data_IF_518093199358
#
_entry.id   IF_518093199358
#
_cell.length_a   1.000
_cell.length_b   1.000
_cell.length_c   1.000
_cell.angle_alpha   90.00
_cell.angle_beta   90.00
_cell.angle_gamma   90.00
#
_symmetry.space_group_name_H-M   'P 1'
#
loop_
_entity.id
_entity.type
_entity.pdbx_description
1 polymer ?
#
# COMPACT_ATOMS: atom_id res chain seq x y z
N UNK A 1 -7.36 -0.04 -29.48
CA UNK A 1 -8.62 0.77 -28.70
C UNK A 1 -9.09 -0.89 -27.09
N UNK A 2 -9.99 -1.72 -28.22
CA UNK A 2 -10.47 -2.63 -27.81
C UNK A 2 -9.74 -2.79 -26.50
N UNK A 3 -8.60 -3.64 -26.06
CA UNK A 3 -7.90 -4.36 -25.03
C UNK A 3 -7.27 -2.97 -24.10
N UNK A 4 -7.73 -1.90 -24.35
CA UNK A 4 -6.62 -0.53 -24.15
C UNK A 4 -8.17 -0.07 -23.01
N UNK A 5 -9.17 -0.46 -23.72
CA UNK A 5 -10.96 0.05 -23.15
C UNK A 5 -10.92 -0.80 -21.53
N UNK A 6 -10.58 -2.23 -21.43
CA UNK A 6 -10.67 -3.22 -20.92
C UNK A 6 -9.90 -3.20 -19.62
N UNK A 7 -9.09 -2.19 -19.95
CA UNK A 7 -8.12 -2.22 -18.72
C UNK A 7 -7.55 -0.99 -18.04
N UNK A 8 -9.21 0.01 -18.39
CA UNK A 8 -9.51 0.71 -17.48
C UNK A 8 -9.98 0.78 -16.16
N UNK A 9 -9.15 1.22 -14.63
CA UNK A 9 -10.03 1.01 -13.68
C UNK A 9 -11.29 1.57 -13.52
N UNK A 10 -11.85 2.71 -14.22
CA UNK A 10 -12.84 3.45 -14.18
C UNK A 10 -14.16 3.24 -15.12
N UNK A 11 -15.12 2.30 -14.29
CA UNK A 11 -16.13 2.20 -15.12
C UNK A 11 -17.29 3.04 -15.73
N UNK A 12 -16.75 4.62 -14.88
CA UNK A 12 -17.56 5.38 -15.90
C UNK A 12 -16.50 6.29 -16.86
N UNK A 13 -15.34 6.32 -16.79
CA UNK A 13 -14.58 6.88 -17.65
C UNK A 13 -14.56 5.71 -19.08
N UNK A 14 -14.71 4.26 -18.83
CA UNK A 14 -14.96 3.02 -19.94
C UNK A 14 -16.71 3.70 -19.90
N UNK A 15 -17.66 3.89 -19.48
CA UNK A 15 -18.81 4.10 -20.03
C UNK A 15 -18.61 4.96 -21.25
N UNK A 16 -18.09 5.97 -20.85
CA UNK A 16 -18.15 7.38 -21.77
C UNK A 16 -17.13 7.14 -23.25
N UNK A 17 -16.07 6.56 -23.10
CA UNK A 17 -15.44 5.69 -24.34
C UNK A 17 -16.71 4.87 -24.77
N UNK A 18 -17.60 3.94 -24.37
CA UNK A 18 -17.67 3.16 -24.92
C UNK A 18 -18.98 3.61 -25.88
N UNK A 19 -19.79 4.91 -25.27
CA UNK A 19 -20.42 5.23 -25.67
C UNK A 19 -19.79 6.17 -27.02
N UNK A 20 -18.33 6.99 -26.48
CA UNK A 20 -17.70 7.70 -27.86
C UNK A 20 -17.70 6.53 -29.32
N UNK A 21 -17.19 5.66 -29.07
CA UNK A 21 -16.77 4.80 -29.77
C UNK A 21 -18.71 3.88 -31.13
N UNK A 22 -19.40 3.95 -29.90
CA UNK A 22 -20.93 3.50 -30.48
C UNK A 22 -21.15 4.37 -31.24
N UNK A 23 -20.93 5.95 -31.11
CA UNK A 23 -21.95 6.91 -31.70
C UNK A 23 -20.77 6.98 -33.56
N UNK A 24 -19.73 6.38 -33.45
CA UNK A 24 -18.95 6.09 -34.46
C UNK A 24 -18.81 5.03 -35.43
N UNK A 25 -19.97 3.94 -34.83
CA UNK A 25 -20.30 2.64 -35.52
C UNK A 25 -19.16 1.82 -35.03
N UNK A 26 -18.20 1.45 -33.68
CA UNK A 26 -17.47 0.54 -33.61
C UNK A 26 -17.73 0.23 -31.96
N UNK A 27 -18.20 -1.13 -31.97
CA UNK A 27 -18.26 -1.90 -31.25
C UNK A 27 -16.69 -2.35 -30.86
N UNK A 28 -16.96 -1.45 -29.61
CA UNK A 28 -15.36 -2.25 -28.34
C UNK A 28 -15.71 -3.27 -27.49
N UNK A 29 -16.84 -3.89 -27.33
CA UNK A 29 -16.93 -5.51 -27.27
C UNK A 29 -16.50 -6.28 -27.91
N UNK A 30 -17.18 -6.99 -29.46
CA UNK A 30 -16.44 -7.02 -30.35
C UNK A 30 -14.92 -7.05 -31.21
N UNK A 31 -14.97 -5.82 -30.91
CA UNK A 31 -13.80 -5.11 -31.51
C UNK A 31 -13.65 -4.98 -33.39
N UNK A 32 -15.14 -4.86 -33.54
CA UNK A 32 -15.38 -4.42 -34.75
C UNK A 32 -16.22 -3.18 -35.26
N UNK A 33 -16.47 -2.60 -36.45
CA UNK A 33 -17.00 -2.13 -37.10
C UNK A 33 -19.16 -2.88 -36.72
N UNK A 34 -19.65 -1.29 -35.91
CA UNK A 34 -21.19 -1.79 -35.80
C UNK A 34 -22.06 -1.64 -37.05
N UNK A 35 -21.55 -1.10 -38.18
CA UNK A 35 -22.00 -0.62 -39.20
C UNK A 35 -21.54 -0.25 -40.61
N UNK A 36 -22.24 -0.06 -41.89
CA UNK A 36 -21.70 -0.89 -43.03
C UNK A 36 -20.69 0.34 -43.59
N UNK A 37 -21.09 1.48 -43.09
CA UNK A 37 -20.39 2.32 -43.42
C UNK A 37 -19.09 2.97 -42.69
N UNK A 38 -17.96 2.98 -43.55
CA UNK A 38 -16.74 4.10 -42.46
C UNK A 38 -16.96 5.23 -41.76
N UNK A 39 -16.72 5.44 -40.81
CA UNK A 39 -16.95 6.80 -40.29
C UNK A 39 -15.74 8.01 -41.25
N UNK A 40 -16.67 8.79 -41.88
CA UNK A 40 -15.75 10.34 -42.44
C UNK A 40 -14.61 10.80 -40.92
N UNK A 41 -13.78 11.46 -41.98
CA UNK A 41 -13.06 12.89 -41.14
C UNK A 41 -13.59 13.36 -39.83
N UNK A 42 -14.51 13.69 -40.18
CA UNK A 42 -15.33 14.88 -39.75
C UNK A 42 -16.30 14.05 -37.94
N UNK A 43 -16.27 12.75 -38.56
CA UNK A 43 -17.15 12.24 -37.61
C UNK A 43 -15.90 11.86 -36.31
N UNK A 44 -14.89 11.34 -36.77
CA UNK A 44 -13.66 11.24 -36.23
C UNK A 44 -13.47 12.29 -35.22
N UNK A 45 -13.24 13.76 -35.79
CA UNK A 45 -12.24 14.38 -35.31
C UNK A 45 -13.41 15.07 -34.33
N UNK A 46 -14.89 15.25 -34.42
CA UNK A 46 -15.97 15.45 -33.66
C UNK A 46 -16.02 14.26 -32.43
N UNK A 47 -15.94 12.96 -32.81
CA UNK A 47 -15.64 12.05 -31.70
C UNK A 47 -14.86 12.46 -30.37
N UNK A 48 -13.27 12.90 -30.95
CA UNK A 48 -12.14 12.99 -30.48
C UNK A 48 -12.88 14.12 -29.57
N UNK A 49 -13.05 15.33 -30.21
CA UNK A 49 -13.09 16.25 -29.31
C UNK A 49 -14.23 16.54 -28.21
N UNK A 50 -15.64 15.59 -28.65
CA UNK A 50 -16.88 15.77 -27.52
C UNK A 50 -15.65 14.40 -26.21
N UNK A 51 -15.77 13.43 -26.70
CA UNK A 51 -14.82 12.50 -25.71
C UNK A 51 -13.76 13.55 -24.77
N UNK A 52 -12.75 14.03 -25.52
CA UNK A 52 -12.06 15.02 -24.56
C UNK A 52 -12.38 15.75 -23.58
N UNK A 53 -13.42 16.55 -24.11
CA UNK A 53 -14.27 17.63 -23.05
C UNK A 53 -14.78 16.52 -22.37
N UNK A 54 -15.81 15.67 -22.61
CA UNK A 54 -16.36 14.87 -21.56
C UNK A 54 -15.53 13.88 -20.59
N UNK A 55 -14.21 13.44 -21.23
CA UNK A 55 -13.18 12.94 -20.06
C UNK A 55 -12.64 14.41 -19.18
N UNK A 56 -12.42 15.27 -19.42
CA UNK A 56 -11.56 16.49 -19.16
C UNK A 56 -12.75 17.55 -17.72
N UNK A 57 -14.16 17.31 -18.04
CA UNK A 57 -15.26 17.70 -17.66
C UNK A 57 -15.46 17.15 -16.93
N UNK A 58 -15.67 15.64 -16.95
CA UNK A 58 -16.27 14.62 -15.99
C UNK A 58 -15.83 14.94 -14.63
N UNK A 59 -16.49 15.13 -13.87
CA UNK A 59 -16.50 15.10 -12.78
C UNK A 59 -17.33 14.12 -12.52
N UNK A 60 -16.88 12.60 -11.92
CA UNK A 60 -17.44 11.66 -10.91
C UNK A 60 -18.58 11.97 -9.86
N UNK A 61 -19.68 11.91 -9.90
CA UNK A 61 -20.71 12.31 -9.00
C UNK A 61 -20.10 12.06 -7.83
N UNK A 62 -19.63 13.18 -7.15
CA UNK A 62 -19.25 13.31 -5.87
C UNK A 62 -20.89 13.17 -4.52
N UNK A 63 -21.66 12.82 -5.11
CA UNK A 63 -22.89 13.28 -4.54
C UNK A 63 -23.71 12.33 -3.80
N UNK A 64 -23.29 11.08 -3.82
CA UNK A 64 -23.94 9.87 -3.20
C UNK A 64 -22.62 8.65 -2.95
N UNK A 65 -22.04 9.52 -1.96
CA UNK A 65 -21.93 8.45 -0.67
C UNK A 65 -23.32 7.11 -0.46
N UNK A 66 -23.07 6.08 -1.17
CA UNK A 66 -23.89 4.88 -0.75
C UNK A 66 -24.14 4.44 1.03
N UNK A 67 -25.37 4.02 0.91
CA UNK A 67 -25.45 3.31 2.67
C UNK A 67 -24.75 2.21 2.70
N UNK A 68 -24.47 1.62 1.37
CA UNK A 68 -23.11 0.40 1.47
C UNK A 68 -21.87 0.68 2.20
N UNK A 69 -21.63 1.99 1.27
CA UNK A 69 -20.58 2.52 1.73
C UNK A 69 -20.24 3.14 2.74
N UNK A 70 -21.69 3.60 3.84
CA UNK A 70 -21.76 4.17 5.22
C UNK A 70 -21.27 3.14 5.80
N UNK A 71 -21.81 1.84 5.69
CA UNK A 71 -22.03 0.43 6.83
C UNK A 71 -20.56 -0.12 6.68
N UNK A 72 -19.97 -0.30 5.32
CA UNK A 72 -18.64 -0.78 5.23
C UNK A 72 -17.72 0.39 4.51
N UNK A 73 -16.25 1.01 5.81
CA UNK A 73 -15.47 1.48 5.49
C UNK A 73 -14.34 1.00 3.95
N UNK A 74 -14.55 -0.59 4.07
CA UNK A 74 -13.86 -1.31 2.94
C UNK A 74 -14.28 -0.87 1.53
N UNK A 75 -15.73 -1.01 1.22
CA UNK A 75 -16.46 -0.18 -0.16
C UNK A 75 -16.15 1.12 -0.29
N UNK A 76 -16.04 2.12 0.49
CA UNK A 76 -15.48 3.86 1.04
C UNK A 76 -14.23 3.62 0.44
N UNK A 77 -13.31 2.95 0.98
CA UNK A 77 -11.71 3.18 0.61
C UNK A 77 -11.54 2.31 -0.80
N UNK A 78 -11.86 1.57 -1.11
CA UNK A 78 -12.02 1.00 -2.60
C UNK A 78 -12.83 2.32 -3.67
N UNK A 79 -13.71 2.71 -3.64
CA UNK A 79 -14.31 4.01 -3.95
C UNK A 79 -13.03 5.19 -3.68
N UNK A 80 -12.67 5.41 -2.55
CA UNK A 80 -11.10 6.29 -2.72
C UNK A 80 -10.43 6.24 -3.60
N UNK A 81 -10.02 4.42 -3.94
CA UNK A 81 -8.73 4.65 -4.70
C UNK A 81 -9.02 4.27 -6.15
N UNK A 82 -10.50 4.32 -6.44
CA UNK A 82 -10.67 5.03 -7.71
C UNK A 82 -11.09 6.30 -8.05
N UNK A 83 -11.09 6.97 -6.95
CA UNK A 83 -11.23 8.93 -6.98
C UNK A 83 -9.83 9.32 -7.33
N UNK A 84 -8.60 8.52 -7.18
CA UNK A 84 -7.37 8.88 -6.87
C UNK A 84 -6.73 9.30 -8.07
N UNK A 85 -7.13 10.40 -8.58
CA UNK A 85 -6.88 10.69 -10.06
C UNK A 85 -5.49 11.09 -10.23
N UNK A 86 -4.98 11.52 -9.11
CA UNK A 86 -3.39 11.70 -9.43
C UNK A 86 -2.41 11.06 -8.62
N UNK A 87 -2.79 9.53 -8.55
CA UNK A 87 -2.32 8.21 -9.00
C UNK A 87 -0.65 7.91 -9.70
N UNK A 88 -0.02 7.90 -9.26
CA UNK A 88 1.47 6.90 -10.47
C UNK A 88 1.10 5.81 -10.70
N UNK A 89 1.40 6.01 -12.44
CA UNK A 89 1.01 4.54 -13.08
C UNK A 89 2.37 4.10 -12.79
N UNK A 90 3.07 2.80 -12.52
CA UNK A 90 4.18 1.78 -12.75
C UNK A 90 4.33 1.80 -14.14
N UNK A 91 5.72 2.13 -14.46
CA UNK A 91 6.37 2.01 -15.71
C UNK A 91 6.49 3.60 -16.57
N UNK A 92 5.34 4.25 -16.35
CA UNK A 92 5.36 5.48 -16.53
C UNK A 92 5.76 6.76 -15.53
N UNK A 93 4.87 6.96 -15.24
CA UNK A 93 4.84 8.02 -14.02
C UNK A 93 6.11 7.80 -13.06
N UNK A 94 7.19 6.55 -12.68
CA UNK A 94 8.08 5.87 -11.82
C UNK A 94 8.18 4.52 -12.05
N UNK A 95 9.55 4.20 -11.42
CA UNK A 95 9.55 2.79 -11.79
C UNK A 95 10.23 2.60 -10.29
N UNK A 96 10.69 0.90 -10.01
CA UNK A 96 11.02 0.51 -8.93
C UNK A 96 11.75 -0.83 -9.11
N UNK A 97 12.79 -0.93 -8.20
CA UNK A 97 13.42 -2.18 -8.19
C UNK A 97 13.66 -2.85 -7.17
N UNK A 98 12.20 -4.04 -6.92
CA UNK A 98 12.51 -4.49 -5.77
C UNK A 98 13.28 -5.48 -5.54
N UNK A 99 14.06 -5.96 -6.30
CA UNK A 99 15.47 -6.70 -6.15
C UNK A 99 15.20 -8.21 -5.66
N UNK A 100 16.13 -8.80 -4.30
CA UNK A 100 15.43 -10.00 -3.61
C UNK A 100 14.55 -10.45 -2.71
N UNK A 101 14.00 -10.92 -2.67
CA UNK A 101 12.88 -11.08 -1.20
C UNK A 101 13.53 -11.30 -0.29
N UNK A 102 13.51 -11.34 1.12
CA UNK A 102 13.98 -11.64 2.32
C UNK A 102 12.71 -11.82 3.24
N UNK A 103 12.67 -12.34 4.27
CA UNK A 103 12.25 -12.76 5.44
C UNK A 103 12.37 -11.47 6.41
N UNK A 104 11.42 -11.38 7.16
CA UNK A 104 11.35 -10.10 8.06
C UNK A 104 12.54 -10.19 9.61
N UNK A 105 12.73 -10.90 10.15
CA UNK A 105 13.99 -11.59 10.53
C UNK A 105 15.52 -11.27 10.00
N UNK A 106 15.35 -11.58 8.86
CA UNK A 106 17.41 -11.18 7.93
C UNK A 106 17.00 -9.82 8.28
N UNK A 107 18.24 -9.45 8.45
CA UNK A 107 19.17 -8.46 8.55
C UNK A 107 20.49 -8.01 7.72
N UNK A 108 20.64 -8.88 6.47
CA UNK A 108 21.62 -8.76 5.65
C UNK A 108 21.22 -8.13 4.52
N UNK A 109 21.69 -7.40 3.92
CA UNK A 109 21.65 -6.65 2.38
C UNK A 109 21.03 -8.05 1.49
N UNK A 110 19.54 -7.51 1.06
CA UNK A 110 19.32 -8.35 -0.42
C UNK A 110 18.97 -7.29 -1.42
N UNK A 111 19.43 -6.49 -1.30
CA UNK A 111 18.83 -4.75 -2.42
C UNK A 111 20.18 -4.06 -2.29
N UNK A 112 21.55 -4.34 -2.97
CA UNK A 112 22.33 -3.38 -2.82
C UNK A 112 22.47 -1.81 -4.13
N UNK A 113 21.12 -2.07 -5.10
CA UNK A 113 21.20 -0.60 -5.33
C UNK A 113 19.52 -0.26 -4.91
N UNK A 114 19.48 1.32 -5.46
CA UNK A 114 18.25 1.64 -5.04
C UNK A 114 16.45 0.93 -5.00
N UNK A 115 15.48 1.41 -4.56
CA UNK A 115 14.50 0.96 -4.61
C UNK A 115 13.63 1.53 -5.67
N UNK A 116 13.99 2.86 -5.48
CA UNK A 116 13.50 4.03 -6.79
C UNK A 116 14.51 4.28 -7.64
N UNK A 117 13.94 3.37 -9.57
CA UNK A 117 14.81 3.86 -10.22
C UNK A 117 14.90 5.24 -10.54
N UNK A 118 13.16 5.55 -11.10
CA UNK A 118 12.77 7.07 -11.09
C UNK A 118 11.51 7.65 -10.69
N UNK A 119 11.16 8.39 -10.63
CA UNK A 119 9.90 9.19 -10.38
C UNK A 119 10.11 10.50 -11.72
N UNK A 120 8.83 10.87 -11.94
CA UNK A 120 8.87 12.02 -13.32
C UNK A 120 9.00 13.31 -12.17
N UNK A 121 10.15 14.11 -12.77
CA UNK A 121 9.52 15.04 -12.06
C UNK A 121 8.32 16.10 -12.42
N UNK A 122 7.95 15.58 -13.63
CA UNK A 122 6.72 16.16 -14.14
C UNK A 122 5.37 16.09 -13.06
N UNK A 123 5.38 14.97 -12.48
CA UNK A 123 4.53 14.15 -11.49
C UNK A 123 4.34 15.16 -10.03
N UNK A 124 5.78 15.18 -9.67
CA UNK A 124 5.83 16.51 -8.54
C UNK A 124 5.90 17.42 -8.41
N UNK A 125 5.52 18.14 -10.17
CA UNK A 125 5.19 19.75 -10.09
C UNK A 125 3.46 19.64 -9.62
N UNK A 126 2.51 18.42 -9.81
CA UNK A 126 1.36 18.62 -9.77
C UNK A 126 0.92 19.18 -8.28
N UNK A 127 -0.50 20.07 -8.02
CA UNK A 127 -0.35 20.60 -7.01
C UNK A 127 -0.17 19.87 -5.44
N UNK A 128 -0.78 18.71 -5.87
CA UNK A 128 -0.75 17.85 -4.31
C UNK A 128 0.78 17.61 -3.88
N UNK A 129 1.22 16.74 -4.36
CA UNK A 129 2.53 16.46 -4.92
C UNK A 129 3.28 17.95 -4.65
N UNK A 130 3.52 18.77 -4.75
CA UNK A 130 4.67 19.70 -5.27
C UNK A 130 4.56 20.70 -3.63
N UNK A 131 3.38 20.76 -2.63
CA UNK A 131 3.00 21.60 -1.88
C UNK A 131 3.23 20.04 -0.88
N UNK A 132 2.91 18.87 -0.98
CA UNK A 132 3.30 17.44 -0.01
C UNK A 132 5.06 18.11 0.17
N UNK A 133 5.89 17.81 -0.76
CA UNK A 133 7.36 17.77 -0.92
C UNK A 133 7.77 19.07 0.02
N UNK A 134 7.52 20.24 -0.24
CA UNK A 134 7.61 21.17 0.71
C UNK A 134 7.15 21.03 2.21
N UNK A 135 6.65 20.51 2.48
CA UNK A 135 6.51 20.14 3.76
C UNK A 135 7.43 18.96 3.97
N UNK A 136 7.88 18.03 4.18
CA UNK A 136 9.26 17.28 3.42
C UNK A 136 10.39 17.67 4.13
N UNK A 137 10.99 19.04 3.15
CA UNK A 137 11.89 19.81 3.31
C UNK A 137 11.98 19.99 4.68
N UNK A 138 10.95 20.90 5.53
CA UNK A 138 11.04 21.77 6.54
C UNK A 138 11.33 21.02 7.73
N UNK A 139 11.07 19.94 8.19
CA UNK A 139 10.66 18.59 9.47
C UNK A 139 12.38 17.96 9.50
N UNK A 140 12.85 18.41 10.89
CA UNK A 140 13.86 17.86 11.78
C UNK A 140 13.38 16.07 12.17
N UNK A 141 14.48 15.80 11.66
CA UNK A 141 14.26 13.72 12.35
C UNK A 141 14.67 13.76 13.43
N UNK A 142 14.78 14.46 14.29
CA UNK A 142 15.38 13.60 16.10
C UNK A 142 14.38 14.81 16.70
N UNK A 143 13.14 13.67 17.30
CA UNK A 143 12.44 14.18 18.44
C UNK A 143 13.51 15.04 19.70
N UNK A 144 11.88 15.74 20.52
CA UNK A 144 12.40 16.22 22.06
C UNK A 144 13.24 17.65 22.05
N UNK A 145 13.44 18.25 20.95
CA UNK A 145 13.33 19.33 20.47
C UNK A 145 11.87 20.27 20.56
N UNK A 146 11.76 21.89 20.59
CA UNK A 146 10.70 22.34 21.01
C UNK A 146 10.69 23.16 19.51
N UNK A 147 9.83 22.53 18.85
CA UNK A 147 9.80 23.42 17.14
C UNK A 147 9.64 24.54 17.34
N UNK A 148 10.04 25.25 16.73
CA UNK A 148 9.30 27.37 16.58
C UNK A 148 8.89 26.83 15.11
N UNK A 149 7.54 26.93 14.87
CA UNK A 149 6.69 27.15 13.78
C UNK A 149 6.54 28.07 13.44
N UNK A 150 7.82 28.85 12.27
CA UNK A 150 7.80 29.44 11.48
C UNK A 150 6.20 29.88 10.91
N UNK A 151 6.33 31.59 10.38
CA UNK A 151 5.32 32.09 9.36
C UNK A 151 4.91 30.95 7.91
N UNK A 152 6.28 30.52 7.61
CA UNK A 152 6.12 29.96 6.53
C UNK A 152 5.87 28.67 6.63
N UNK A 153 6.29 27.53 7.84
CA UNK A 153 5.58 26.46 7.26
C UNK A 153 3.72 26.37 8.23
N UNK A 154 3.82 27.47 8.66
CA UNK A 154 2.19 27.58 8.57
C UNK A 154 1.13 28.13 7.48
N UNK A 155 1.77 28.43 6.18
CA UNK A 155 1.59 28.80 4.68
C UNK A 155 1.69 27.41 4.49
N UNK A 156 2.65 26.78 4.16
CA UNK A 156 3.11 25.51 3.68
C UNK A 156 1.99 24.32 4.02
N UNK A 157 1.96 24.49 5.64
CA UNK A 157 0.16 23.50 5.80
C UNK A 157 -1.01 24.06 4.95
N UNK A 158 -1.08 25.13 5.07
CA UNK A 158 -2.32 25.72 4.72
C UNK A 158 -2.13 25.39 3.42
N UNK A 159 -1.45 25.55 2.28
CA UNK A 159 -1.06 24.94 0.52
C UNK A 159 -1.40 24.00 0.71
N UNK A 160 -0.86 22.55 1.28
CA UNK A 160 -0.84 21.26 1.12
C UNK A 160 -2.63 21.28 1.53
N UNK A 161 -3.15 21.06 2.65
CA UNK A 161 -4.39 21.44 3.01
C UNK A 161 -5.43 21.99 1.70
N UNK A 162 -5.72 23.14 1.58
CA UNK A 162 -5.97 23.93 0.50
C UNK A 162 -5.74 23.13 -0.92
N UNK A 163 -4.90 22.73 -1.43
CA UNK A 163 -4.36 21.92 -2.54
C UNK A 163 -5.18 20.40 -2.25
N UNK A 164 -5.28 19.50 -1.12
CA UNK A 164 -6.18 18.54 -1.05
C UNK A 164 -7.79 18.66 -1.23
N UNK A 165 -7.83 19.77 -0.61
CA UNK A 165 -9.82 19.88 -0.01
C UNK A 165 -10.15 19.80 -1.43
N UNK A 166 -9.06 20.82 -2.72
CA UNK A 166 -10.10 20.68 -4.20
C UNK A 166 -9.86 18.98 -4.77
N UNK A 167 -9.59 17.79 -4.80
CA UNK A 167 -9.53 17.03 -5.14
C UNK A 167 -10.56 15.93 -4.66
N UNK A 168 -10.63 14.81 -5.61
CA UNK A 168 -11.86 14.11 -5.32
C UNK A 168 -11.78 13.27 -4.40
N UNK A 169 -10.59 12.59 -3.89
CA UNK A 169 -10.25 11.94 -2.59
C UNK A 169 -10.84 12.59 -1.42
N UNK A 170 -10.62 13.59 -1.36
CA UNK A 170 -10.80 14.72 -0.58
C UNK A 170 -12.36 14.42 0.23
N UNK A 171 -12.46 15.36 -0.95
CA UNK A 171 -13.98 15.82 -1.34
C UNK A 171 -15.08 14.63 -0.96
N UNK A 172 -14.57 13.55 -1.24
CA UNK A 172 -15.64 12.22 -0.59
C UNK A 172 -15.19 11.86 0.36
N UNK A 173 -14.19 11.83 0.78
CA UNK A 173 -13.84 11.16 2.50
C UNK A 173 -14.56 12.70 2.97
N UNK A 174 -14.74 13.28 2.97
CA UNK A 174 -15.10 14.85 3.72
C UNK A 174 -16.91 14.63 3.84
N UNK A 175 -17.14 13.92 2.73
CA UNK A 175 -18.93 13.36 2.79
C UNK A 175 -19.42 12.60 3.54
N UNK A 176 -18.26 11.36 3.09
CA UNK A 176 -18.60 10.20 4.03
C UNK A 176 -18.53 10.88 5.51
N UNK A 177 -17.45 11.13 5.99
CA UNK A 177 -17.54 11.77 7.18
C UNK A 177 -18.27 12.41 8.23
N UNK A 178 -18.91 13.44 7.27
CA UNK A 178 -20.01 14.23 7.71
C UNK A 178 -21.35 13.62 7.81
N UNK A 179 -22.07 12.06 6.55
CA UNK A 179 -23.13 11.69 6.23
C UNK A 179 -22.56 10.71 7.75
N UNK A 180 -21.75 9.67 8.36
CA UNK A 180 -21.65 9.46 9.59
C UNK A 180 -21.53 10.20 10.85
N UNK A 181 -21.74 11.95 10.95
CA UNK A 181 -21.71 12.36 12.39
C UNK A 181 -20.46 13.10 12.32
N UNK A 182 -19.03 12.71 11.71
CA UNK A 182 -17.90 12.43 12.15
C UNK A 182 -17.34 13.64 12.09
N UNK A 183 -17.28 14.60 10.83
CA UNK A 183 -16.75 15.87 10.39
C UNK A 183 -17.94 17.27 10.39
N UNK A 184 -18.01 18.24 10.39
CA UNK A 184 -18.56 19.39 9.99
C UNK A 184 -18.90 19.25 8.44
N UNK A 185 -20.14 19.75 8.68
CA UNK A 185 -20.45 20.32 7.00
C UNK A 185 -19.99 21.22 6.12
N UNK A 186 -19.68 21.76 6.92
CA UNK A 186 -18.88 23.05 5.76
C UNK A 186 -17.19 22.66 5.75
N UNK A 187 -17.04 23.29 4.27
CA UNK A 187 -15.80 23.50 3.95
C UNK A 187 -14.77 23.57 5.09
N UNK A 188 -14.72 25.24 5.55
CA UNK A 188 -14.16 25.65 6.68
C UNK A 188 -13.47 24.87 7.62
N UNK A 189 -14.79 24.31 8.50
CA UNK A 189 -15.04 23.64 9.63
C UNK A 189 -14.38 22.27 9.57
N UNK A 190 -14.54 21.70 8.16
CA UNK A 190 -13.62 20.02 7.58
C UNK A 190 -12.05 20.40 7.53
N UNK A 191 -12.11 22.03 7.03
CA UNK A 191 -10.63 22.38 7.19
C UNK A 191 -9.59 22.33 8.54
N UNK A 192 -10.34 23.27 9.09
CA UNK A 192 -10.46 23.12 10.87
C UNK A 192 -9.86 21.98 11.17
N UNK A 193 -10.91 21.20 10.97
CA UNK A 193 -10.61 19.48 11.56
C UNK A 193 -9.52 18.91 11.46
N UNK A 194 -9.05 18.95 10.01
CA UNK A 194 -7.68 18.33 9.06
C UNK A 194 -6.72 18.81 9.71
N UNK A 195 -6.50 20.09 9.93
CA UNK A 195 -5.24 21.53 10.09
C UNK A 195 -5.28 21.15 11.92
N UNK A 196 -6.15 20.60 12.67
CA UNK A 196 -6.28 20.17 13.78
C UNK A 196 -5.97 18.44 14.31
N UNK A 197 -6.29 17.77 13.39
CA UNK A 197 -5.95 16.31 13.48
C UNK A 197 -4.52 16.23 12.91
N UNK A 198 -3.70 16.36 12.07
CA UNK A 198 -2.42 16.97 11.35
C UNK A 198 -1.35 17.47 11.70
N UNK A 199 -1.93 18.76 12.26
CA UNK A 199 -0.77 20.04 11.96
C UNK A 199 -0.70 20.53 13.51
N UNK A 200 -2.10 20.38 14.47
CA UNK A 200 -1.70 21.05 15.44
C UNK A 200 -0.10 20.24 16.30
N UNK A 201 0.29 21.03 17.01
CA UNK A 201 1.26 20.52 17.69
C UNK A 201 0.76 19.92 19.04
N UNK A 202 1.18 18.80 19.50
CA UNK A 202 0.85 18.22 20.78
C UNK A 202 2.49 18.13 21.62
N UNK A 203 2.50 17.44 22.70
CA UNK A 203 3.64 16.90 23.57
C UNK A 203 3.65 15.79 23.75
N UNK A 204 5.03 15.38 22.93
CA UNK A 204 4.98 14.36 23.53
C UNK A 204 6.33 13.45 24.09
N UNK A 205 7.44 14.66 24.51
CA UNK A 205 7.97 14.52 25.21
C UNK A 205 8.33 15.73 25.60
N UNK A 206 8.56 16.94 25.10
CA UNK A 206 8.35 18.02 25.06
C UNK A 206 7.36 19.02 24.63
N UNK A 207 7.24 19.76 25.54
CA UNK A 207 6.01 20.57 24.78
C UNK A 207 6.10 21.50 23.34
N UNK A 208 5.19 21.16 23.05
CA UNK A 208 4.78 21.40 21.09
C UNK A 208 6.06 20.85 20.15
N UNK A 209 6.09 19.23 20.14
CA UNK A 209 7.49 18.63 20.02
C UNK A 209 6.96 17.69 18.87
N UNK A 210 6.08 17.40 18.34
CA UNK A 210 5.51 16.62 16.79
C UNK A 210 3.75 16.87 16.59
N UNK A 211 3.90 16.93 15.46
CA UNK A 211 2.47 16.92 14.99
C UNK A 211 1.90 15.32 14.36
N UNK A 212 0.86 14.98 13.88
CA UNK A 212 0.35 14.22 13.30
C UNK A 212 1.04 13.42 11.65
N UNK A 213 1.23 14.71 11.04
CA UNK A 213 1.72 14.78 10.12
C UNK A 213 2.79 14.29 10.00
N UNK A 214 3.93 14.76 10.88
CA UNK A 214 5.47 14.46 11.04
C UNK A 214 5.23 12.86 11.49
N UNK A 215 4.67 12.22 12.50
CA UNK A 215 4.78 11.12 12.65
C UNK A 215 4.75 10.07 11.68
N UNK A 216 3.28 10.37 10.80
CA UNK A 216 3.32 9.45 9.90
C UNK A 216 3.71 9.16 8.64
N UNK A 217 3.67 10.50 8.11
CA UNK A 217 4.56 10.78 6.71
C UNK A 217 5.70 11.14 6.90
N UNK A 218 6.68 11.74 7.73
CA UNK A 218 7.61 11.94 7.74
C UNK A 218 8.90 10.76 8.71
N UNK A 219 8.27 10.37 9.49
CA UNK A 219 8.58 9.39 10.56
C UNK A 219 9.68 9.50 11.32
N UNK A 220 10.09 9.61 12.50
CA UNK A 220 10.92 9.54 13.47
C UNK A 220 11.56 8.77 14.58
N UNK A 221 13.55 9.12 14.36
CA UNK A 221 14.00 8.23 15.44
C UNK A 221 13.34 8.65 16.92
N UNK A 222 13.46 7.39 17.81
CA UNK A 222 13.04 7.37 18.96
C UNK A 222 13.76 6.28 19.38
N UNK A 223 15.32 6.62 20.23
CA UNK A 223 16.35 5.67 20.91
C UNK A 223 16.28 4.38 20.23
N UNK A 224 16.86 4.89 19.07
CA UNK A 224 17.99 4.53 18.28
C UNK A 224 16.85 3.07 17.48
N UNK A 225 15.81 3.48 17.74
CA UNK A 225 14.46 3.02 16.59
C UNK A 225 13.91 3.79 15.33
N UNK A 226 13.56 3.52 14.76
CA UNK A 226 12.66 3.96 13.43
C UNK A 226 11.43 4.21 13.53
N UNK A 227 10.45 5.08 14.12
CA UNK A 227 8.87 4.81 14.11
C UNK A 227 8.48 6.02 13.51
N UNK A 228 6.80 5.27 12.59
CA UNK A 228 6.59 6.08 11.11
C UNK A 228 7.69 5.92 10.12
N UNK A 229 7.80 6.60 9.17
CA UNK A 229 8.20 6.69 7.72
C UNK A 229 7.48 5.30 7.29
N UNK A 230 6.41 5.89 6.52
CA UNK A 230 5.70 4.96 5.85
C UNK A 230 5.34 5.12 4.29
N UNK A 231 5.49 6.52 4.38
CA UNK A 231 4.80 7.26 3.09
C UNK A 231 5.76 7.65 1.97
N UNK A 232 5.64 6.73 1.09
CA UNK A 232 6.60 6.56 -0.15
C UNK A 232 7.35 8.01 -1.03
N UNK A 233 6.99 9.01 -0.71
CA UNK A 233 7.45 10.09 -1.25
C UNK A 233 8.71 10.34 -0.11
N UNK A 234 8.35 10.54 0.89
CA UNK A 234 9.53 10.47 1.74
C UNK A 234 10.53 9.31 1.79
N UNK A 235 10.08 8.13 1.83
CA UNK A 235 11.44 7.05 1.27
C UNK A 235 12.09 7.36 -0.11
N UNK A 236 11.28 8.00 -1.09
CA UNK A 236 12.06 8.69 -1.90
C UNK A 236 12.60 9.33 -1.82
N UNK A 237 12.22 10.83 -1.05
CA UNK A 237 12.98 12.07 -0.62
C UNK A 237 14.61 11.47 -0.04
N UNK A 238 14.34 10.59 1.31
CA UNK A 238 15.25 9.68 2.35
C UNK A 238 16.50 9.39 1.10
N UNK A 239 15.68 8.41 0.54
CA UNK A 239 16.66 7.61 -0.60
C UNK A 239 17.96 8.48 -1.20
N UNK A 240 16.66 9.33 -2.27
CA UNK A 240 17.59 10.15 -3.01
C UNK A 240 18.47 11.72 -2.47
N UNK A 241 18.72 11.52 -1.03
CA UNK A 241 19.13 12.32 -0.51
C UNK A 241 20.53 11.51 0.06
N UNK A 242 20.29 10.12 -0.01
CA UNK A 242 21.54 9.07 1.04
C UNK A 242 21.33 8.74 2.18
N UNK A 243 20.36 9.03 2.83
CA UNK A 243 20.41 9.03 3.66
C UNK A 243 19.06 7.53 4.34
N UNK A 244 18.22 6.91 3.31
CA UNK A 244 17.80 5.56 3.27
C UNK A 244 18.51 4.31 2.37
N UNK A 245 18.98 3.30 2.93
CA UNK A 245 19.35 2.54 2.11
C UNK A 245 18.83 1.57 2.42
N UNK A 246 17.68 1.21 1.35
CA UNK A 246 17.05 0.27 0.84
C UNK A 246 17.73 -1.63 0.87
N UNK A 247 16.88 -2.26 1.92
CA UNK A 247 17.65 -3.45 2.12
C UNK A 247 16.51 -5.03 1.80
N UNK A 248 15.79 -4.58 0.80
CA UNK A 248 14.50 -5.88 0.03
C UNK A 248 13.60 -5.79 0.64
N UNK A 249 12.53 -6.26 -0.27
CA UNK A 249 11.05 -6.73 0.26
C UNK A 249 11.00 -7.42 1.14
N UNK A 250 9.72 -7.56 2.17
CA UNK A 250 9.63 -8.78 3.35
C UNK A 250 8.21 -9.56 2.22
N UNK A 251 8.76 -10.87 2.02
CA UNK A 251 8.07 -11.58 1.69
C UNK A 251 6.70 -11.65 2.35
N UNK A 252 5.12 -11.67 1.94
CA UNK A 252 3.84 -12.04 2.23
C UNK A 252 4.15 -13.57 3.14
N UNK A 253 3.53 -13.09 4.42
CA UNK A 253 3.51 -14.46 5.01
C UNK A 253 2.26 -15.42 4.92
N UNK A 254 1.58 -15.06 3.74
CA UNK A 254 1.12 -15.85 2.94
C UNK A 254 1.27 -16.87 1.47
N UNK A 255 1.49 -18.50 2.21
CA UNK A 255 1.70 -19.42 1.35
C UNK A 255 0.70 -20.04 0.67
N UNK A 256 0.26 -20.34 -0.47
CA UNK A 256 -0.38 -21.14 -0.98
C UNK A 256 -2.00 -20.96 -1.57
N UNK A 257 -2.50 -19.57 -2.37
CA UNK A 257 -2.70 -19.93 -4.00
C UNK A 257 -2.39 -18.58 -4.75
N UNK A 258 -1.84 -18.35 -5.64
CA UNK A 258 -1.64 -17.69 -6.61
C UNK A 258 -1.35 -15.83 -6.21
N UNK A 259 -0.40 -15.31 -6.62
CA UNK A 259 0.36 -15.20 -7.61
C UNK A 259 1.69 -14.57 -7.07
N UNK A 260 2.88 -15.35 -7.77
CA UNK A 260 4.23 -14.74 -7.81
C UNK A 260 4.95 -13.86 -6.31
N UNK A 261 6.15 -14.11 -6.98
CA UNK A 261 6.82 -12.67 -5.78
C UNK A 261 6.16 -11.31 -5.84
N UNK A 262 6.23 -10.35 -5.34
CA UNK A 262 5.84 -8.95 -5.57
C UNK A 262 7.37 -8.83 -6.78
N UNK A 263 6.12 -7.67 -8.01
CA UNK A 263 6.63 -7.48 -9.09
C UNK A 263 6.83 -5.60 -9.34
N UNK A 264 7.52 -5.10 -9.87
CA UNK A 264 8.33 -3.63 -9.98
C UNK A 264 6.84 -2.73 -10.20
N UNK A 265 5.66 -4.11 -10.36
CA UNK A 265 4.63 -3.00 -10.16
C UNK A 265 3.82 -2.86 -9.24
N UNK A 266 4.18 -3.60 -8.45
CA UNK A 266 3.18 -3.30 -7.23
C UNK A 266 3.11 -2.30 -6.64
N UNK A 267 1.80 -1.63 -5.79
CA UNK A 267 1.40 -0.38 -5.17
C UNK A 267 1.37 -0.83 -3.90
N UNK A 268 1.36 -1.93 -3.46
CA UNK A 268 1.32 -2.09 -1.85
C UNK A 268 2.68 -3.31 -1.55
N UNK A 269 3.49 -2.68 -1.09
CA UNK A 269 4.69 -3.46 -0.79
C UNK A 269 5.05 -3.46 0.91
N UNK A 270 5.47 -4.27 1.24
CA UNK A 270 6.32 -4.37 2.39
C UNK A 270 7.76 -4.39 2.42
N UNK A 271 8.79 -3.70 2.82
CA UNK A 271 9.68 -3.20 2.89
C UNK A 271 11.08 -3.06 4.04
N UNK A 272 12.36 -3.49 3.88
CA UNK A 272 12.83 -3.00 5.19
C UNK A 272 13.83 -2.37 3.92
N UNK A 273 14.31 -1.22 5.32
CA UNK A 273 15.45 -0.14 4.96
C UNK A 273 16.31 0.17 5.97
N UNK A 274 17.54 0.62 5.83
CA UNK A 274 17.95 1.51 7.11
C UNK A 274 18.05 2.72 6.50
N UNK A 275 17.84 3.79 7.78
CA UNK A 275 17.61 5.35 7.91
C UNK A 275 18.95 5.74 9.12
N UNK A 276 20.05 6.58 7.93
CA UNK A 276 20.64 7.20 9.00
C UNK A 276 21.40 6.37 10.26
N UNK A 277 21.91 5.11 9.42
CA UNK A 277 22.13 3.72 10.12
C UNK A 277 20.99 2.69 10.98
N UNK A 278 20.72 3.17 11.56
CA UNK A 278 19.16 2.37 12.11
C UNK A 278 18.00 1.71 11.33
N UNK A 279 18.48 0.27 11.49
CA UNK A 279 17.50 -0.32 11.05
C UNK A 279 15.80 -0.44 10.77
N UNK A 280 14.63 -0.29 10.08
CA UNK A 280 13.42 -0.26 10.09
C UNK A 280 13.10 -1.79 9.64
N UNK A 281 13.15 -2.68 10.33
CA UNK A 281 12.67 -4.27 10.10
C UNK A 281 11.56 -4.76 8.92
N UNK A 282 10.46 -3.13 8.98
CA UNK A 282 9.30 -3.64 8.59
C UNK A 282 8.27 -3.01 8.28
N UNK A 283 8.10 -2.32 6.84
CA UNK A 283 7.43 -1.06 6.65
C UNK A 283 7.07 -1.42 5.31
N UNK A 284 5.42 -1.19 5.72
CA UNK A 284 4.46 -1.82 4.53
C UNK A 284 3.83 -0.38 3.97
N UNK A 285 3.96 0.21 2.54
CA UNK A 285 3.93 1.57 1.88
C UNK A 285 2.79 1.53 0.46
N UNK A 286 2.23 1.80 0.60
CA UNK A 286 1.58 2.72 -1.27
C UNK A 286 2.86 3.08 -1.88
N UNK A 287 2.96 2.76 -2.97
CA UNK A 287 3.40 3.16 -3.75
C UNK A 287 2.81 3.77 -4.79
N UNK A 288 3.12 5.40 -4.99
CA UNK A 288 2.86 5.85 -6.37
C UNK A 288 1.28 6.49 -6.17
N UNK A 289 0.58 5.90 -4.87
CA UNK A 289 -0.74 6.99 -4.59
C UNK A 289 -0.58 8.03 -3.93
N UNK A 290 -1.45 9.02 -4.56
CA UNK A 290 -1.29 10.53 -4.26
C UNK A 290 -1.34 10.56 -2.59
N UNK A 291 -0.70 12.16 -1.89
CA UNK A 291 -0.89 12.79 -0.95
C UNK A 291 -2.17 12.50 -0.40
N UNK A 292 -3.23 13.32 -0.95
CA UNK A 292 -4.44 13.56 -1.19
C UNK A 292 -5.17 12.12 -0.84
N UNK A 293 -4.95 11.09 -1.19
CA UNK A 293 -5.58 9.98 -1.26
C UNK A 293 -4.90 9.15 0.20
N UNK A 294 -3.77 9.37 0.36
CA UNK A 294 -3.37 8.53 1.76
C UNK A 294 -3.68 9.20 2.94
N UNK A 295 -3.59 10.64 3.20
CA UNK A 295 -4.38 11.75 3.61
C UNK A 295 -5.67 11.45 3.92
N UNK A 296 -6.67 10.58 3.32
CA UNK A 296 -8.30 10.83 3.38
C UNK A 296 -8.08 9.58 4.16
N UNK A 297 -7.65 8.31 3.28
CA UNK A 297 -7.81 7.36 3.71
C UNK A 297 -7.50 7.29 5.59
N UNK A 298 -6.48 7.65 5.56
CA UNK A 298 -5.66 7.70 6.76
C UNK A 298 -6.88 8.79 8.00
N UNK A 299 -7.16 9.83 7.42
CA UNK A 299 -7.94 10.79 8.06
C UNK A 299 -9.74 9.44 8.35
N UNK A 300 -10.27 9.23 7.21
CA UNK A 300 -11.21 8.08 7.08
C UNK A 300 -11.00 7.16 8.16
N UNK A 301 -10.06 6.32 8.20
CA UNK A 301 -9.74 5.12 9.72
C UNK A 301 -9.73 5.41 10.91
N UNK A 302 -8.75 6.43 10.86
CA UNK A 302 -8.96 7.52 12.27
C UNK A 302 -9.90 7.42 12.89
N UNK A 303 -10.91 8.50 12.16
CA UNK A 303 -12.44 9.01 12.64
C UNK A 303 -13.51 8.28 13.04
N UNK A 304 -12.76 6.96 11.97
CA UNK A 304 -14.67 5.78 12.42
C UNK A 304 -13.93 5.24 13.89
N UNK A 305 -12.96 5.18 14.51
CA UNK A 305 -12.63 4.78 15.69
C UNK A 305 -12.30 3.40 15.94
N UNK A 306 -11.89 2.77 15.06
CA UNK A 306 -11.68 1.46 14.97
C UNK A 306 -10.10 1.35 14.69
N UNK A 307 -9.31 0.79 15.34
CA UNK A 307 -7.41 0.72 15.77
C UNK A 307 -7.01 0.15 14.34
N UNK A 308 -7.61 -0.76 13.81
CA UNK A 308 -7.26 -1.78 12.75
C UNK A 308 -8.47 -2.06 11.86
N UNK A 309 -8.31 -1.60 10.80
CA UNK A 309 -9.50 -1.31 9.41
C UNK A 309 -8.86 -2.18 8.32
N UNK A 310 -9.41 -2.95 8.16
CA UNK A 310 -9.59 -3.72 6.92
C UNK A 310 -10.28 -3.25 5.63
N UNK A 311 -9.30 -3.22 4.92
CA UNK A 311 -9.37 -1.94 3.44
C UNK A 311 -9.11 -2.88 2.22
N UNK A 312 -10.39 -2.76 1.30
CA UNK A 312 -9.95 -3.20 -0.15
C UNK A 312 -9.36 -2.15 -0.94
N UNK A 313 -7.88 -1.50 -1.38
CA UNK A 313 -7.22 -0.87 -2.25
C UNK A 313 -7.08 -1.32 -3.70
N UNK A 314 -8.08 -1.21 -4.41
CA UNK A 314 -7.84 -2.02 -5.87
C UNK A 314 -7.59 -3.28 -5.91
N UNK A 315 -6.62 -3.82 -6.53
CA UNK A 315 -6.07 -5.30 -6.18
C UNK A 315 -5.69 -5.70 -4.44
N UNK A 316 -5.43 -4.71 -3.84
CA UNK A 316 -4.83 -5.04 -2.51
C UNK A 316 -5.91 -5.02 -1.47
N UNK A 317 -5.79 -6.20 -0.37
CA UNK A 317 -6.15 -6.33 0.65
C UNK A 317 -5.58 -5.91 1.68
N UNK A 318 -5.58 -4.54 2.54
CA UNK A 318 -5.20 -4.23 3.39
C UNK A 318 -5.39 -3.80 4.44
N UNK A 319 -4.74 -3.32 5.58
CA UNK A 319 -4.94 -3.33 7.08
C UNK A 319 -4.41 -1.39 7.37
N UNK A 320 -5.15 -0.49 7.65
CA UNK A 320 -5.12 0.67 8.11
C UNK A 320 -5.21 0.26 9.69
N UNK A 321 -3.99 0.68 10.17
CA UNK A 321 -3.23 0.83 11.86
C UNK A 321 -3.98 2.32 12.15
N UNK A 322 -4.33 2.79 12.83
CA UNK A 322 -4.49 4.28 13.61
C UNK A 322 -4.59 4.07 15.62
N UNK A 323 -3.37 4.88 15.41
CA UNK A 323 -3.62 5.30 16.64
C UNK A 323 -3.76 6.51 17.47
N UNK A 324 -5.12 6.94 18.07
CA UNK A 324 -5.27 8.09 18.68
C UNK A 324 -3.93 8.73 20.07
N UNK A 325 -3.70 9.28 19.63
CA UNK A 325 -3.04 10.54 21.14
C UNK A 325 -3.73 11.14 21.53
N UNK A 326 -4.15 11.13 23.32
CA UNK A 326 -4.81 11.95 23.68
C UNK A 326 -3.96 12.91 24.48
N UNK A 327 -4.37 14.31 24.39
CA UNK A 327 -3.79 15.34 24.77
C UNK A 327 -4.55 16.57 25.05
N UNK A 328 -4.62 17.31 26.78
CA UNK A 328 -5.84 17.91 26.68
C UNK A 328 -7.23 17.67 26.40
N UNK A 329 -7.74 16.31 26.71
CA UNK A 329 -9.38 15.79 26.72
C UNK A 329 -9.32 16.05 25.10
N UNK A 330 -8.23 15.84 23.86
CA UNK A 330 -8.64 16.05 22.53
C UNK A 330 -7.88 15.13 22.26
N UNK A 331 -8.28 14.01 21.25
CA UNK A 331 -7.82 12.98 20.12
C UNK A 331 -7.13 13.66 19.08
N UNK A 332 -6.18 13.15 19.12
CA UNK A 332 -4.83 13.13 17.62
C UNK A 332 -4.85 12.24 17.23
N UNK A 333 -3.87 12.50 15.85
CA UNK A 333 -3.43 11.53 15.15
C UNK A 333 -2.13 10.96 15.81
N UNK A 334 -1.84 9.77 16.56
CA UNK A 334 -0.74 9.44 17.29
C UNK A 334 -0.29 9.21 15.60
N UNK A 335 -0.35 7.80 15.34
CA UNK A 335 0.32 6.77 14.15
C UNK A 335 -0.67 6.42 13.26
N UNK A 336 -0.24 6.31 12.18
CA UNK A 336 -1.33 5.76 11.29
C UNK A 336 -1.00 5.35 9.70
N UNK A 337 -0.93 4.02 9.72
CA UNK A 337 -0.45 3.18 8.52
C UNK A 337 -0.57 2.36 7.95
N UNK A 338 -0.64 2.37 6.34
CA UNK A 338 -0.93 0.93 6.09
C UNK A 338 -0.10 -0.84 6.14
N UNK A 339 -0.53 -1.60 6.24
CA UNK A 339 0.22 -2.59 6.79
C UNK A 339 -0.83 -3.96 5.84
N UNK A 340 0.18 -5.18 5.87
CA UNK A 340 -0.44 -6.44 5.45
C UNK A 340 -1.62 -7.23 6.38
N UNK A 341 -2.59 -6.97 5.55
CA UNK A 341 -4.17 -7.43 5.70
C UNK A 341 -3.59 -8.96 6.47
N UNK A 342 -4.41 -9.26 7.68
CA UNK A 342 -4.47 -10.77 8.01
C UNK A 342 -4.91 -11.59 6.54
N UNK A 343 -4.83 -13.02 7.47
CA UNK A 343 -4.60 -14.25 5.87
C UNK A 343 -6.70 -13.91 6.43
N UNK A 344 -7.20 -14.53 5.35
CA UNK A 344 -8.94 -14.81 5.44
C UNK A 344 -8.54 -15.90 5.68
N UNK A 345 -9.85 -16.32 6.42
CA UNK A 345 -10.09 -17.98 7.46
C UNK A 345 -9.90 -18.85 6.07
N UNK A 346 -10.14 -18.89 4.63
CA UNK A 346 -10.02 -19.75 3.66
C UNK A 346 -8.40 -20.09 4.24
N UNK A 347 -7.48 -18.75 3.61
CA UNK A 347 -5.52 -18.63 3.46
C UNK A 347 -5.50 -19.48 4.99
N UNK A 348 -5.81 -19.08 6.31
CA UNK A 348 -5.09 -19.79 7.35
C UNK A 348 -6.17 -20.86 7.35
N UNK A 349 -6.78 -21.83 6.97
CA UNK A 349 -7.28 -23.18 6.83
C UNK A 349 -6.00 -24.10 5.58
N UNK A 350 -6.46 -23.47 4.45
CA UNK A 350 -5.34 -23.81 3.43
C UNK A 350 -3.79 -23.86 4.07
N UNK A 351 -3.20 -22.71 5.11
CA UNK A 351 -2.37 -22.85 5.81
C UNK A 351 -1.59 -24.54 6.61
N UNK A 352 -2.57 -24.18 7.49
CA UNK A 352 -2.57 -24.88 8.75
C UNK A 352 -2.98 -26.44 7.62
N UNK A 353 -3.73 -26.76 7.08
CA UNK A 353 -3.50 -28.02 5.98
C UNK A 353 -2.49 -28.61 5.35
N UNK A 354 -1.75 -27.41 5.08
CA UNK A 354 -0.62 -27.53 4.08
C UNK A 354 0.81 -27.97 5.51
N UNK A 355 0.65 -27.15 6.54
CA UNK A 355 1.44 -27.26 7.60
C UNK A 355 1.21 -29.16 8.08
N UNK A 356 -0.04 -29.11 8.64
CA UNK A 356 -0.53 -30.53 9.09
C UNK A 356 0.05 -31.33 7.88
N UNK A 357 -0.42 -31.33 6.58
CA UNK A 357 0.38 -32.68 5.63
C UNK A 357 1.76 -32.72 5.51
N UNK A 358 2.44 -31.53 5.66
CA UNK A 358 4.31 -31.70 5.79
C UNK A 358 4.43 -32.48 6.99
N UNK A 359 3.60 -32.40 8.18
CA UNK A 359 4.11 -32.42 9.51
C UNK A 359 4.29 -34.42 9.44
N UNK A 360 3.04 -34.65 8.40
CA UNK A 360 2.72 -36.15 8.25
C UNK A 360 3.44 -36.52 7.30
N UNK A 361 3.92 -36.25 6.50
CA UNK A 361 4.82 -36.44 5.36
C UNK A 361 6.37 -36.80 6.33
N UNK A 362 6.71 -35.58 6.91
CA UNK A 362 8.04 -35.83 8.09
C UNK A 362 7.94 -36.83 8.74
N UNK A 363 6.62 -36.81 9.48
CA UNK A 363 6.72 -38.07 10.21
C UNK A 363 6.74 -39.48 9.64
N UNK A 364 6.10 -39.46 8.53
CA UNK A 364 6.31 -41.08 7.36
C UNK A 364 7.75 -40.90 7.31
N UNK A 365 8.29 -40.20 6.91
CA UNK A 365 9.50 -40.18 6.17
C UNK A 365 10.94 -40.60 7.18
N UNK A 366 10.36 -40.21 8.77
CA UNK A 366 11.66 -40.75 9.56
C UNK A 366 11.24 -41.97 9.69
N UNK A 367 9.51 -42.44 9.81
CA UNK A 367 9.24 -44.03 10.52
C UNK A 367 10.11 -45.13 9.29
N UNK A 368 9.64 -44.55 7.92
CA UNK A 368 10.61 -45.35 6.66
C UNK A 368 11.75 -44.97 6.81
N UNK A 369 12.67 -44.22 7.14
CA UNK A 369 14.14 -44.03 7.89
C UNK A 369 14.76 -45.13 8.75
N UNK A 370 13.54 -45.35 10.27
CA UNK A 370 14.07 -46.34 10.44
C UNK A 370 13.83 -47.26 11.18
N UNK A 371 12.70 -47.92 9.68
CA UNK A 371 12.24 -48.81 9.34
C UNK A 371 13.65 -49.63 8.48
N UNK A 372 13.99 -49.01 7.52
CA UNK A 372 15.26 -49.03 6.63
C UNK A 372 16.45 -49.43 7.74
N UNK A 373 16.90 -48.46 8.84
CA UNK A 373 17.89 -48.60 9.65
C UNK A 373 17.77 -49.83 10.79
N UNK A 374 16.41 -50.49 10.88
CA UNK A 374 16.25 -51.46 11.86
C UNK A 374 16.48 -52.64 10.14
N UNK A 375 16.05 -52.86 9.35
CA UNK A 375 16.48 -54.14 8.54
C UNK A 375 17.84 -54.53 8.03
N UNK A 376 18.47 -53.35 8.10
CA UNK A 376 19.81 -52.77 7.42
C UNK A 376 20.54 -54.13 9.07
N UNK A 377 20.27 -53.46 9.98
CA UNK A 377 21.00 -53.79 11.62
C UNK A 377 19.85 -55.77 11.19
N UNK A 378 19.31 -55.49 11.44
CA UNK A 378 18.99 -57.20 11.53
C UNK A 378 19.42 -58.31 10.09
N UNK A 379 19.78 -58.08 9.18
CA UNK A 379 20.33 -58.01 7.96
C UNK A 379 21.87 -58.24 8.27
N UNK A 380 22.93 -57.37 8.57
CA UNK A 380 24.26 -57.25 9.68
C UNK A 380 24.41 -58.41 10.14
N UNK A 381 23.05 -59.04 11.33
CA UNK A 381 22.93 -59.73 12.49
C UNK A 381 23.34 -60.98 11.77
N UNK A 382 22.34 -61.15 11.02
CA UNK A 382 22.01 -62.52 10.13
C UNK A 382 23.40 -63.20 9.86
N UNK A 383 23.73 -62.31 9.03
CA UNK A 383 24.89 -62.13 8.16
C UNK A 383 26.17 -62.59 8.86
N UNK A 384 26.23 -61.88 10.22
CA UNK A 384 27.37 -62.71 11.71
C UNK A 384 26.93 -63.90 11.53
N UNK A 385 25.70 -64.22 11.86
CA UNK A 385 25.47 -65.59 12.27
C UNK A 385 25.76 -67.27 11.72
N UNK A 386 25.48 -66.05 10.24
CA UNK A 386 25.46 -67.48 9.08
C UNK A 386 27.25 -67.69 8.81
N UNK A 387 28.18 -66.02 9.11
CA UNK A 387 29.42 -66.46 8.75
C UNK A 387 30.14 -67.27 10.25
N UNK A 388 29.68 -67.04 11.09
CA UNK A 388 30.23 -67.96 12.37
C UNK A 388 29.48 -69.26 12.65
N UNK A 389 28.12 -69.36 12.00
CA UNK A 389 28.07 -71.04 11.75
C UNK A 389 28.65 -71.64 10.93
N UNK A 390 29.33 -71.25 9.73
CA UNK A 390 30.11 -72.04 8.67
C UNK A 390 31.40 -71.96 9.31
N UNK A 391 32.06 -70.69 9.95
CA UNK A 391 33.14 -71.29 10.72
C UNK A 391 33.10 -72.68 11.10
N UNK A 392 32.38 -72.87 12.78
CA UNK A 392 32.46 -73.73 13.21
C UNK A 392 31.67 -75.26 12.63
N UNK A 393 31.02 -74.92 11.44
CA UNK A 393 31.00 -76.48 10.58
C UNK A 393 32.32 -76.61 9.96
N UNK A 394 33.14 -75.70 10.02
CA UNK A 394 34.69 -76.19 9.42
C UNK A 394 35.58 -76.95 10.23
N UNK A 395 35.48 -76.87 11.61
CA UNK A 395 36.36 -76.91 12.65
C UNK A 395 35.97 -77.88 13.02
N UNK A 396 34.75 -78.80 12.62
CA UNK A 396 34.19 -80.32 13.10
C UNK A 396 34.07 -80.82 12.00
#
# INVERSE_FOLDING_TARGET
CGPVIRTLHNSEVERILRRGFASIGWDVNKNRAACASPPTMANIKDFLTRTLVLLTTYRPPLNQVSQAELADISLAAKKLWELDANRLTPGVDYAINLQRGKNFSDRGDAAPEPLFKFVSAEVLQRPTYRTFMRLLDNYEKNTGQAEVVTREELQENQAFLNACLDTMPMQYAHKWLNRKGLAPADGPGFRRLLDQLWFSLYRREVHNDSSGFEHVFIGESKAGKITGLHNWLQMYNEEKAGNLDYRGYIRPRVRGRGFSEPHDNEQLITVQFSWDDEIKPVSTSLIGVSPEFELSLLTMCFLNGEKDTLVELGPYRAQVTAFPFKYRGQNFIGSAFPGTAPMTEDQAARKLQSVTRGNQCRKQGARAYQEKKNEKAAASKIQSLYRGRKVRTRDA
#
